data_IF_904327309350
#
_entry.id   IF_904327309350
#
_cell.length_a   1.000
_cell.length_b   1.000
_cell.length_c   1.000
_cell.angle_alpha   90.00
_cell.angle_beta   90.00
_cell.angle_gamma   90.00
#
_symmetry.space_group_name_H-M   'P 1'
#
loop_
_entity.id
_entity.type
_entity.pdbx_description
1 polymer ?
#
# COMPACT_ATOMS: atom_id res chain seq x y z
N UNK A 1 6.66 -20.09 -21.70
CA UNK A 1 5.80 -19.39 -21.36
C UNK A 1 4.65 -20.89 -20.67
N UNK A 2 4.44 -21.42 -21.48
CA UNK A 2 3.50 -22.56 -20.98
C UNK A 2 3.54 -23.36 -19.57
N UNK A 3 4.74 -23.28 -18.57
CA UNK A 3 4.85 -23.71 -17.41
C UNK A 3 4.80 -22.50 -16.40
N UNK A 4 4.97 -21.67 -16.86
CA UNK A 4 4.59 -20.55 -15.62
C UNK A 4 3.45 -19.94 -15.78
N UNK A 5 2.58 -20.32 -17.03
CA UNK A 5 0.95 -19.48 -16.92
C UNK A 5 0.27 -20.77 -16.46
N UNK A 6 0.77 -22.49 -16.24
CA UNK A 6 0.73 -23.05 -15.54
C UNK A 6 0.45 -23.05 -13.71
N UNK A 7 1.31 -22.53 -13.33
CA UNK A 7 1.82 -22.28 -12.14
C UNK A 7 0.79 -21.01 -11.70
N UNK A 8 0.71 -19.86 -12.45
CA UNK A 8 -0.30 -18.83 -12.60
C UNK A 8 -1.66 -19.48 -12.37
N UNK A 9 -2.10 -19.93 -12.95
CA UNK A 9 -3.67 -20.68 -13.17
C UNK A 9 -4.22 -21.47 -12.02
N UNK A 10 -2.91 -22.52 -11.30
CA UNK A 10 -2.97 -23.26 -10.27
C UNK A 10 -2.96 -22.34 -8.72
N UNK A 11 -2.29 -20.90 -8.22
CA UNK A 11 -2.51 -19.68 -7.37
C UNK A 11 -3.38 -19.44 -7.50
N UNK A 12 -4.09 -18.87 -8.92
CA UNK A 12 -5.02 -17.70 -9.11
C UNK A 12 -6.34 -18.96 -9.01
N UNK A 13 -6.45 -19.70 -9.42
CA UNK A 13 -8.22 -20.75 -9.62
C UNK A 13 -8.33 -21.63 -8.54
N UNK A 14 -6.81 -21.98 -7.73
CA UNK A 14 -6.81 -23.25 -6.97
C UNK A 14 -5.60 -23.01 -5.75
N UNK A 15 -6.12 -21.73 -4.92
CA UNK A 15 -5.37 -21.67 -3.52
C UNK A 15 -5.64 -22.59 -2.71
N UNK A 16 -4.62 -23.03 -1.79
CA UNK A 16 -5.03 -23.96 -0.40
C UNK A 16 -5.07 -23.56 0.81
N UNK A 17 -4.84 -22.22 0.71
CA UNK A 17 -4.38 -21.27 1.94
C UNK A 17 -4.53 -22.35 3.26
N UNK A 18 -3.22 -23.14 3.32
CA UNK A 18 -2.95 -23.70 4.52
C UNK A 18 -2.32 -23.16 5.90
N UNK A 19 -3.36 -23.37 6.70
CA UNK A 19 -3.13 -22.71 8.11
C UNK A 19 -2.11 -22.52 8.74
N UNK A 20 -0.75 -23.55 8.48
CA UNK A 20 0.37 -23.54 9.05
C UNK A 20 0.97 -22.37 8.31
N UNK A 21 1.02 -22.13 7.30
CA UNK A 21 1.56 -21.05 6.34
C UNK A 21 0.74 -19.72 6.58
N UNK A 22 -0.22 -19.64 6.59
CA UNK A 22 -0.69 -18.38 6.92
C UNK A 22 0.34 -17.77 8.71
N UNK A 23 -0.54 -19.34 9.83
CA UNK A 23 0.19 -19.21 10.91
C UNK A 23 1.98 -18.24 11.20
N UNK A 24 2.79 -18.98 10.41
CA UNK A 24 4.11 -18.59 10.15
C UNK A 24 4.11 -17.17 9.63
N UNK A 25 3.22 -16.82 8.34
CA UNK A 25 3.48 -15.27 8.02
C UNK A 25 2.93 -14.49 8.86
N UNK A 26 2.01 -14.52 9.50
CA UNK A 26 1.49 -13.53 10.88
C UNK A 26 2.10 -13.50 11.64
N UNK A 27 3.09 -14.67 12.27
CA UNK A 27 4.21 -14.58 13.15
C UNK A 27 5.92 -13.60 12.44
N UNK A 28 5.68 -13.88 11.33
CA UNK A 28 6.73 -13.15 10.71
C UNK A 28 6.39 -11.39 10.51
N UNK A 29 5.29 -11.41 9.96
CA UNK A 29 4.72 -9.90 9.95
C UNK A 29 4.45 -9.27 11.33
N UNK A 30 3.84 -9.95 12.67
CA UNK A 30 3.90 -9.24 13.69
C UNK A 30 5.42 -8.66 14.23
N UNK A 31 6.45 -9.64 13.91
CA UNK A 31 8.08 -9.12 14.41
C UNK A 31 8.44 -8.17 13.56
N UNK A 32 8.31 -8.38 12.18
CA UNK A 32 8.80 -7.05 11.10
C UNK A 32 7.83 -5.89 11.59
N UNK A 33 7.11 -6.03 11.74
CA UNK A 33 6.62 -4.90 12.16
C UNK A 33 6.82 -4.49 13.51
N UNK A 34 6.88 -5.03 14.93
CA UNK A 34 7.64 -4.50 15.66
C UNK A 34 9.16 -4.09 15.67
N UNK A 35 9.89 -4.62 14.28
CA UNK A 35 11.28 -3.89 14.25
C UNK A 35 11.04 -2.43 13.38
N UNK A 36 10.35 -2.77 12.29
CA UNK A 36 9.95 -1.54 11.50
C UNK A 36 9.06 -0.23 12.64
N UNK A 37 8.60 -0.68 13.77
CA UNK A 37 7.75 0.61 14.39
C UNK A 37 9.10 1.10 15.20
N UNK A 38 10.17 0.75 15.43
CA UNK A 38 10.67 1.64 16.24
C UNK A 38 11.82 2.57 15.60
N UNK A 39 11.70 2.52 13.94
CA UNK A 39 12.01 3.85 13.03
C UNK A 39 11.17 5.06 13.03
N UNK A 40 11.66 5.92 13.77
CA UNK A 40 10.80 7.38 13.66
C UNK A 40 10.32 7.46 12.25
N UNK A 41 11.03 7.27 10.77
CA UNK A 41 10.47 7.79 10.00
C UNK A 41 9.32 6.82 9.85
N UNK A 42 8.86 5.57 10.30
CA UNK A 42 7.78 4.98 10.25
C UNK A 42 6.18 5.25 11.06
N UNK A 43 6.94 5.58 12.41
CA UNK A 43 5.71 6.39 13.33
C UNK A 43 5.56 7.38 12.96
N UNK A 44 6.21 8.49 12.02
CA UNK A 44 5.77 9.50 11.86
C UNK A 44 5.10 9.86 10.36
N UNK A 45 5.30 8.40 9.71
CA UNK A 45 4.38 8.24 8.84
C UNK A 45 3.16 7.96 8.95
N UNK A 46 3.02 6.86 9.98
CA UNK A 46 1.75 6.14 10.52
C UNK A 46 0.90 7.21 11.11
N UNK A 47 1.41 8.08 11.95
CA UNK A 47 0.72 9.64 12.58
C UNK A 47 0.25 10.17 11.44
N UNK A 48 1.20 10.87 10.45
CA UNK A 48 1.00 11.65 9.42
C UNK A 48 -0.48 11.31 8.57
N UNK A 49 -0.59 9.56 8.43
CA UNK A 49 -1.48 9.44 7.35
C UNK A 49 -3.00 9.56 8.34
N UNK A 50 -2.80 9.32 9.91
CA UNK A 50 -3.62 9.13 10.42
C UNK A 50 -4.55 10.76 10.90
N UNK A 51 -3.22 11.72 10.91
CA UNK A 51 -3.52 13.48 10.56
C UNK A 51 -4.72 13.71 9.55
N UNK A 52 -4.29 12.94 8.39
CA UNK A 52 -4.73 12.86 7.14
C UNK A 52 -6.09 12.70 7.31
N UNK A 53 -6.20 11.41 7.24
CA UNK A 53 -7.32 10.62 6.89
C UNK A 53 -8.39 10.44 8.33
N UNK A 54 -7.89 10.25 9.63
CA UNK A 54 -8.57 9.98 10.61
C UNK A 54 -8.31 8.34 10.63
N UNK A 55 -8.35 8.29 12.08
CA UNK A 55 -8.34 6.70 12.49
C UNK A 55 -9.10 5.91 12.09
N UNK A 56 -10.42 6.02 11.23
CA UNK A 56 -11.34 4.96 11.00
C UNK A 56 -11.24 5.04 9.65
N UNK A 57 -11.03 5.79 8.77
CA UNK A 57 -10.54 5.70 7.65
C UNK A 57 -9.47 4.87 7.34
N UNK A 58 -9.41 4.26 5.72
CA UNK A 58 -9.01 3.48 5.48
C UNK A 58 -7.53 3.11 5.60
N UNK A 59 -7.44 4.56 5.04
CA UNK A 59 -5.68 5.46 4.62
C UNK A 59 -5.29 5.73 6.19
N UNK A 60 -6.07 6.26 7.06
CA UNK A 60 -4.97 6.38 8.40
C UNK A 60 -5.05 5.10 9.35
N UNK A 61 -5.73 4.17 9.39
CA UNK A 61 -5.53 2.87 9.68
C UNK A 61 -4.34 2.48 9.75
N UNK A 62 -3.59 2.08 10.41
CA UNK A 62 -2.45 1.85 10.80
C UNK A 62 -2.55 -0.24 11.51
N UNK A 63 -1.73 -1.23 10.56
CA UNK A 63 -1.39 -2.83 11.16
C UNK A 63 -1.23 -2.80 12.77
N UNK A 64 -1.64 -3.73 13.52
CA UNK A 64 -1.52 -3.95 14.97
C UNK A 64 -1.02 -5.47 15.09
N UNK A 65 -0.35 -5.65 16.42
CA UNK A 65 -0.05 -7.24 16.22
C UNK A 65 -1.43 -7.61 16.54
N UNK A 66 -2.26 -7.37 17.07
CA UNK A 66 -3.50 -7.80 17.67
C UNK A 66 -4.27 -8.29 16.22
N UNK A 67 -4.41 -7.64 15.39
CA UNK A 67 -4.88 -7.60 14.01
C UNK A 67 -4.58 -8.78 13.67
N UNK A 68 -3.28 -9.16 13.39
CA UNK A 68 -2.69 -10.23 13.10
C UNK A 68 -3.10 -11.24 13.40
N UNK A 69 -3.37 -11.94 14.75
CA UNK A 69 -3.80 -12.47 16.02
C UNK A 69 -5.21 -12.81 15.47
N UNK A 70 -5.75 -12.27 15.45
CA UNK A 70 -7.35 -12.34 14.50
C UNK A 70 -8.04 -12.47 13.59
N UNK A 71 -6.51 -12.79 12.31
CA UNK A 71 -6.58 -13.44 11.29
C UNK A 71 -7.26 -14.72 11.39
N UNK A 72 -8.20 -15.49 10.46
CA UNK A 72 -8.45 -17.02 10.42
C UNK A 72 -8.36 -17.12 8.95
N UNK A 73 -8.08 -18.63 8.72
CA UNK A 73 -8.00 -19.33 7.29
C UNK A 73 -9.39 -19.03 6.77
N UNK A 74 -10.04 -18.90 7.29
CA UNK A 74 -11.52 -18.90 6.85
C UNK A 74 -12.23 -17.21 6.65
N UNK A 75 -11.57 -16.11 7.22
CA UNK A 75 -11.65 -14.62 6.57
C UNK A 75 -10.63 -14.63 5.48
N UNK A 76 -9.82 -15.32 5.04
CA UNK A 76 -8.93 -14.98 3.80
C UNK A 76 -9.74 -15.98 2.91
N UNK A 77 -10.07 -17.21 2.76
CA UNK A 77 -10.83 -17.99 1.75
C UNK A 77 -12.29 -16.89 1.34
N UNK A 78 -12.71 -16.48 2.68
CA UNK A 78 -13.74 -15.35 2.30
C UNK A 78 -13.63 -14.45 1.50
N UNK A 79 -12.50 -13.46 1.53
CA UNK A 79 -12.12 -12.92 0.74
C UNK A 79 -11.51 -13.07 -0.81
N UNK A 80 -10.93 -13.78 -0.46
CA UNK A 80 -10.28 -14.43 -1.69
C UNK A 80 -12.22 -15.01 -2.66
N UNK A 81 -12.80 -15.58 -1.97
CA UNK A 81 -14.19 -16.09 -2.92
C UNK A 81 -15.10 -14.53 -3.37
N UNK A 82 -14.69 -13.27 -2.47
CA UNK A 82 -15.56 -12.29 -2.61
C UNK A 82 -14.71 -11.34 -3.75
N UNK A 83 -13.75 -11.83 -3.97
CA UNK A 83 -12.81 -10.75 -4.56
C UNK A 83 -12.16 -10.97 -5.80
N UNK A 84 -11.42 -12.28 -6.01
CA UNK A 84 -10.95 -12.85 -7.32
C UNK A 84 -12.04 -13.45 -7.75
N UNK A 85 -12.59 -12.38 -8.88
CA UNK A 85 -13.62 -13.04 -9.32
C UNK A 85 -13.60 -11.90 -10.98
N UNK A 86 -13.76 -12.44 -11.93
CA UNK A 86 -13.41 -12.22 -13.66
C UNK A 86 -13.79 -10.80 -13.88
N UNK A 87 -15.04 -10.13 -12.93
CA UNK A 87 -15.44 -8.98 -12.99
C UNK A 87 -14.56 -7.52 -11.84
N UNK A 88 -13.83 -8.19 -11.26
CA UNK A 88 -13.30 -7.33 -10.50
C UNK A 88 -11.51 -7.88 -10.62
N UNK A 89 -11.59 -8.35 -11.99
CA UNK A 89 -9.72 -8.82 -12.90
C UNK A 89 -9.83 -7.58 -14.05
N UNK A 90 -8.42 -7.20 -13.83
CA UNK A 90 -8.17 -6.85 -15.05
C UNK A 90 -6.58 -7.50 -15.14
N UNK A 91 -6.60 -7.57 -16.68
CA UNK A 91 -4.61 -8.58 -16.84
C UNK A 91 -4.07 -7.34 -17.91
N UNK A 92 -2.94 -7.16 -16.98
CA UNK A 92 -2.09 -6.30 -18.42
C UNK A 92 -0.57 -7.40 -18.47
N UNK A 93 -0.21 -7.06 -19.74
CA UNK A 93 0.93 -8.25 -20.72
C UNK A 93 1.47 -7.30 -21.20
N UNK A 94 3.27 -7.45 -20.65
CA UNK A 94 4.12 -6.36 -21.93
C UNK A 94 5.31 -8.19 -22.28
N UNK A 95 5.81 -7.78 -23.20
CA UNK A 95 6.54 -8.14 -24.02
C UNK A 95 6.03 -8.83 -25.29
N UNK A 96 6.62 -9.84 -25.59
CA UNK A 96 6.36 -10.70 -26.67
C UNK A 96 5.27 -11.43 -26.51
N UNK A 97 3.71 -10.58 -26.82
CA UNK A 97 2.71 -11.49 -27.02
C UNK A 97 2.22 -11.82 -28.60
N UNK A 98 1.58 -13.16 -27.97
CA UNK A 98 1.61 -14.08 -29.81
C UNK A 98 0.28 -14.35 -28.93
N UNK A 99 -0.72 -15.24 -30.41
CA UNK A 99 -2.42 -15.83 -30.11
C UNK A 99 -1.75 -16.93 -29.29
N UNK A 100 -0.94 -17.45 -29.12
CA UNK A 100 -1.05 -18.36 -27.82
C UNK A 100 -0.93 -17.64 -26.15
N UNK A 101 -0.50 -16.88 -25.80
CA UNK A 101 -0.17 -16.10 -24.90
C UNK A 101 -1.68 -15.90 -24.83
N UNK A 102 -2.06 -14.83 -25.48
CA UNK A 102 -3.33 -14.52 -25.61
C UNK A 102 -4.82 -15.56 -25.14
N UNK A 103 -4.73 -16.46 -25.86
CA UNK A 103 -5.56 -17.52 -25.22
C UNK A 103 -5.87 -18.15 -24.19
N UNK A 104 -3.99 -18.18 -23.72
CA UNK A 104 -3.76 -18.97 -22.48
C UNK A 104 -4.24 -17.55 -20.70
N UNK A 105 -4.40 -16.61 -21.59
CA UNK A 105 -4.64 -15.32 -20.43
C UNK A 105 -6.25 -15.51 -20.89
N UNK A 106 -7.07 -15.43 -21.84
CA UNK A 106 -8.42 -15.53 -21.62
C UNK A 106 -8.93 -16.79 -21.12
N UNK A 107 -8.49 -17.59 -21.57
CA UNK A 107 -8.77 -19.11 -20.42
C UNK A 107 -8.79 -18.78 -19.22
N UNK A 108 -7.61 -18.35 -18.55
CA UNK A 108 -7.56 -18.06 -17.35
C UNK A 108 -8.61 -17.01 -16.51
N UNK A 109 -8.80 -15.52 -17.36
CA UNK A 109 -10.45 -15.06 -16.97
C UNK A 109 -11.15 -15.84 -17.48
N UNK A 110 -11.44 -15.99 -18.00
CA UNK A 110 -13.25 -17.09 -18.37
C UNK A 110 -12.85 -18.37 -16.85
N UNK A 111 -12.01 -18.84 -16.73
CA UNK A 111 -12.09 -20.03 -15.54
C UNK A 111 -12.38 -19.09 -14.37
N UNK A 112 -12.44 -18.00 -13.97
CA UNK A 112 -12.58 -16.96 -12.79
C UNK A 112 -14.08 -16.92 -12.61
N UNK A 113 -14.94 -17.01 -11.37
CA UNK A 113 -15.74 -17.31 -11.16
C UNK A 113 -16.96 -15.32 -11.77
N UNK A 114 -17.63 -15.60 -11.91
CA UNK A 114 -18.87 -14.24 -12.05
C UNK A 114 -18.88 -13.87 -10.64
N UNK A 115 -18.46 -12.14 -10.52
CA UNK A 115 -19.17 -11.74 -9.88
C UNK A 115 -19.07 -10.12 -9.77
N UNK A 116 -19.91 -9.85 -8.86
CA UNK A 116 -20.10 -8.36 -8.62
C UNK A 116 -18.82 -7.37 -8.23
N UNK A 117 -18.15 -6.12 -8.50
CA UNK A 117 -17.59 -5.66 -8.48
C UNK A 117 -17.46 -4.87 -7.32
N UNK A 118 -16.69 -5.02 -6.10
CA UNK A 118 -17.41 -3.91 -4.87
C UNK A 118 -17.08 -2.75 -5.15
N UNK A 119 -18.28 -2.16 -4.64
CA UNK A 119 -18.12 -0.73 -4.63
C UNK A 119 -17.56 -0.44 -3.39
N UNK A 120 -16.64 0.84 -3.55
CA UNK A 120 -15.50 1.05 -2.16
C UNK A 120 -16.29 2.22 -1.89
N UNK A 121 -16.86 2.60 -0.60
CA UNK A 121 -17.47 3.87 -0.11
C UNK A 121 -16.14 4.06 1.06
N UNK A 122 -15.75 5.21 1.12
CA UNK A 122 -14.94 5.56 2.19
C UNK A 122 -15.33 6.28 3.11
N UNK A 123 -15.43 6.40 4.77
CA UNK A 123 -15.78 7.54 5.72
C UNK A 123 -15.13 8.72 4.98
N UNK A 124 -15.49 10.20 5.59
CA UNK A 124 -14.92 10.98 5.37
C UNK A 124 -13.41 11.38 6.23
N UNK A 125 -12.64 11.59 5.68
CA UNK A 125 -11.57 12.55 6.00
C UNK A 125 -11.99 13.55 7.55
N UNK A 126 -11.48 12.70 8.58
CA UNK A 126 -10.85 13.68 9.89
C UNK A 126 -10.09 13.76 10.15
N UNK A 127 -9.36 15.61 9.19
CA UNK A 127 -8.34 16.04 9.54
C UNK A 127 -7.68 16.51 10.45
N UNK A 128 -6.57 15.87 11.26
CA UNK A 128 -6.30 16.96 12.62
C UNK A 128 -5.16 17.63 12.13
N UNK A 129 -4.51 18.68 12.35
CA UNK A 129 -4.11 19.66 12.06
C UNK A 129 -2.37 19.62 12.59
N UNK A 130 -2.43 19.14 13.88
CA UNK A 130 -0.95 18.72 14.23
C UNK A 130 -1.23 17.52 15.49
N UNK A 131 -0.44 16.63 14.76
CA UNK A 131 0.17 15.43 15.92
C UNK A 131 1.65 15.08 16.22
N UNK A 132 1.55 14.93 17.31
CA UNK A 132 2.85 14.82 18.00
C UNK A 132 3.00 13.33 18.87
N UNK A 133 4.37 12.62 18.64
CA UNK A 133 4.27 11.68 19.65
C UNK A 133 5.68 11.64 20.12
N UNK A 134 6.35 11.30 21.48
CA UNK A 134 7.21 11.21 21.68
C UNK A 134 8.12 10.10 22.35
N UNK A 135 9.55 9.54 22.31
CA UNK A 135 9.88 8.46 22.36
C UNK A 135 11.43 8.98 23.11
N UNK A 136 11.21 8.67 24.17
CA UNK A 136 12.90 8.54 25.20
C UNK A 136 14.31 8.30 24.42
N UNK A 137 14.12 7.25 23.30
CA UNK A 137 15.34 6.19 23.45
C UNK A 137 15.61 6.80 21.68
N UNK A 138 14.71 7.96 21.12
CA UNK A 138 15.07 8.68 19.85
C UNK A 138 16.05 9.03 19.54
N UNK A 139 17.27 9.14 18.70
CA UNK A 139 18.15 9.89 18.34
C UNK A 139 17.87 10.72 17.56
N UNK A 140 16.86 10.70 16.55
CA UNK A 140 16.36 11.70 15.22
C UNK A 140 14.62 12.25 15.66
N UNK A 141 14.16 13.28 15.24
CA UNK A 141 13.16 13.61 15.13
C UNK A 141 12.53 13.78 13.46
N UNK A 142 11.83 13.13 13.32
CA UNK A 142 10.77 12.89 11.70
C UNK A 142 9.93 13.75 11.89
N UNK A 143 10.09 14.91 11.06
CA UNK A 143 8.79 15.76 10.88
C UNK A 143 7.97 15.84 9.20
N UNK A 144 6.81 15.76 9.13
CA UNK A 144 5.67 15.24 8.19
C UNK A 144 5.04 16.37 8.07
N UNK A 145 4.88 17.51 7.11
CA UNK A 145 4.11 18.76 7.05
C UNK A 145 3.76 17.75 5.34
N UNK A 146 2.15 17.93 5.52
CA UNK A 146 1.71 18.15 3.95
C UNK A 146 -0.08 18.27 4.29
N UNK A 147 -0.71 18.01 3.13
CA UNK A 147 -2.11 18.68 3.03
C UNK A 147 -2.72 17.11 1.98
N UNK A 148 -4.31 16.75 2.25
CA UNK A 148 -4.60 16.20 0.58
C UNK A 148 -4.71 17.08 -0.20
N UNK A 149 -4.58 17.08 -1.85
CA UNK A 149 -4.87 17.78 -2.59
C UNK A 149 -5.85 17.03 -3.58
N UNK A 150 -6.00 17.77 -4.97
CA UNK A 150 -6.82 17.07 -6.15
C UNK A 150 -6.09 15.94 -6.11
N UNK A 151 -6.98 15.28 -7.29
CA UNK A 151 -6.74 13.80 -7.75
C UNK A 151 -5.72 13.45 -9.32
N UNK A 152 -5.10 12.51 -9.19
CA UNK A 152 -4.40 12.45 -10.65
C UNK A 152 -5.33 13.01 -11.94
N UNK A 153 -6.51 13.09 -11.52
CA UNK A 153 -7.13 13.70 -13.19
C UNK A 153 -7.91 15.05 -12.64
N UNK A 154 -7.17 15.89 -12.51
CA UNK A 154 -6.85 16.89 -11.92
C UNK A 154 -6.34 17.89 -13.16
N UNK A 155 -6.53 18.79 -13.73
CA UNK A 155 -5.53 19.52 -14.83
C UNK A 155 -5.01 20.30 -14.66
N UNK A 156 -4.18 20.71 -13.29
CA UNK A 156 -3.18 20.94 -12.42
C UNK A 156 -2.29 19.68 -12.06
N UNK A 157 -2.55 18.83 -12.47
CA UNK A 157 -1.68 17.27 -11.64
C UNK A 157 -0.05 17.43 -11.79
N UNK A 158 -0.29 17.43 -13.01
CA UNK A 158 1.42 17.48 -13.48
C UNK A 158 1.70 19.18 -12.89
N UNK A 159 1.74 20.21 -13.30
CA UNK A 159 2.32 21.37 -12.47
C UNK A 159 2.51 21.41 -11.22
N UNK A 160 1.67 20.73 -10.35
CA UNK A 160 2.13 20.41 -8.81
C UNK A 160 3.23 19.47 -8.87
N UNK A 161 3.15 18.51 -9.34
CA UNK A 161 4.47 17.59 -9.73
C UNK A 161 5.67 18.56 -10.10
N UNK A 162 5.60 19.41 -10.70
CA UNK A 162 6.92 20.30 -11.34
C UNK A 162 7.06 21.62 -10.06
N UNK A 163 6.12 22.26 -8.95
CA UNK A 163 5.95 22.98 -7.86
C UNK A 163 6.42 21.82 -6.79
N UNK A 164 6.45 20.29 -6.46
CA UNK A 164 7.20 19.53 -5.76
C UNK A 164 8.44 18.91 -5.77
N UNK A 165 8.30 18.84 -7.29
CA UNK A 165 9.99 19.05 -7.38
C UNK A 165 10.89 20.15 -7.04
N UNK A 166 10.85 21.19 -7.79
CA UNK A 166 10.71 22.55 -7.06
C UNK A 166 11.33 22.79 -5.84
N UNK A 167 10.36 22.15 -4.80
CA UNK A 167 10.10 22.25 -3.32
C UNK A 167 11.31 21.41 -2.85
N UNK A 168 11.08 19.96 -3.15
CA UNK A 168 11.95 19.11 -2.57
C UNK A 168 12.20 17.66 -2.84
N UNK A 169 11.92 17.59 -4.26
CA UNK A 169 11.75 16.65 -5.58
C UNK A 169 13.12 16.05 -5.97
N UNK A 170 14.23 16.99 -5.41
CA UNK A 170 15.53 16.34 -6.27
C UNK A 170 17.05 17.21 -5.32
N UNK A 171 17.91 16.46 -5.20
CA UNK A 171 19.03 17.62 -4.96
C UNK A 171 18.99 18.67 -4.62
N UNK A 172 18.79 19.64 -5.75
CA UNK A 172 18.92 21.36 -5.93
C UNK A 172 17.94 21.55 -5.57
N UNK A 173 16.86 21.03 -4.68
CA UNK A 173 15.70 21.45 -4.32
C UNK A 173 15.56 22.47 -3.17
N UNK A 174 15.08 23.51 -2.87
CA UNK A 174 14.64 24.38 -2.25
C UNK A 174 14.89 24.03 -0.48
N UNK A 175 13.98 23.01 -0.75
CA UNK A 175 14.26 21.99 0.81
C UNK A 175 15.39 21.66 1.03
N UNK A 176 16.29 20.85 -0.01
CA UNK A 176 17.32 20.73 -0.20
C UNK A 176 18.82 21.38 0.41
N UNK A 177 18.80 22.59 -0.52
CA UNK A 177 19.29 23.29 -0.34
C UNK A 177 19.46 24.31 1.27
N UNK A 178 18.39 24.64 1.74
CA UNK A 178 18.00 25.26 2.85
C UNK A 178 18.59 24.22 4.28
N UNK A 179 17.69 23.06 4.13
CA UNK A 179 18.06 22.09 5.24
C UNK A 179 19.04 21.65 5.58
N UNK A 180 19.20 21.02 4.44
CA UNK A 180 20.57 20.16 4.30
C UNK A 180 22.07 21.11 4.35
N UNK A 181 21.97 22.07 3.18
CA UNK A 181 23.01 22.04 2.74
C UNK A 181 23.86 23.23 3.76
N UNK A 182 22.51 24.53 3.80
CA UNK A 182 22.79 25.38 5.11
C UNK A 182 22.96 25.33 6.31
N UNK A 183 22.26 24.39 6.81
CA UNK A 183 21.60 24.28 8.43
C UNK A 183 22.47 22.97 8.82
N UNK A 184 22.40 22.11 7.82
CA UNK A 184 22.78 20.40 8.33
C UNK A 184 21.77 19.59 9.18
N UNK A 185 20.50 20.25 8.87
CA UNK A 185 19.61 19.51 9.93
C UNK A 185 19.22 18.10 9.19
N UNK A 186 19.31 18.15 8.07
CA UNK A 186 18.61 16.23 7.92
C UNK A 186 19.95 16.17 6.65
N UNK A 187 19.96 14.46 6.44
CA UNK A 187 20.25 14.25 4.83
C UNK A 187 19.45 14.00 3.84
N UNK A 188 18.51 14.07 4.13
CA UNK A 188 17.28 13.94 2.89
C UNK A 188 15.48 13.78 3.99
#
# INVERSE_FOLDING_TARGET
FAPTIGVANEIILRPTFPERELAVYCQKRKQSLKIERKKMEVASRELFAQALFGANHPYGISASEERYDDITRDDIVEHYRRLYTADNCFVVCSGRIDEEVMAAIEALVEALPRGERPECSFPACETQYTLHAEREEALQASIRIGRLLFTRNHPDFVGMQVVAAILGGYFGSRLMQNLREQHGYTYG
#
